data_IF_232734410298
#
_entry.id   IF_232734410298
#
_cell.length_a   1.000
_cell.length_b   1.000
_cell.length_c   1.000
_cell.angle_alpha   90.00
_cell.angle_beta   90.00
_cell.angle_gamma   90.00
#
_symmetry.space_group_name_H-M   'P 1'
#
loop_
_entity.id
_entity.type
_entity.pdbx_description
1 polymer ?
#
# COMPACT_ATOMS: atom_id res chain seq x y z
N UNK A 1 -14.74 16.15 -2.02
CA UNK A 1 -15.91 14.70 -1.97
C UNK A 1 -15.52 14.23 -0.58
N UNK A 2 -16.28 14.20 0.29
CA UNK A 2 -16.02 13.24 1.41
C UNK A 2 -16.39 12.19 1.63
N UNK A 3 -16.09 11.59 2.89
CA UNK A 3 -16.17 9.80 3.09
C UNK A 3 -17.44 9.81 3.27
N UNK A 4 -18.66 10.58 3.59
CA UNK A 4 -19.88 10.37 4.11
C UNK A 4 -20.86 9.56 2.79
N UNK A 5 -20.36 9.02 1.52
CA UNK A 5 -20.82 7.95 0.84
C UNK A 5 -20.59 6.59 1.34
N UNK A 6 -19.44 6.06 2.56
CA UNK A 6 -19.21 4.73 2.93
C UNK A 6 -20.12 5.05 4.57
N UNK A 7 -20.86 4.09 4.83
CA UNK A 7 -21.21 3.80 6.23
C UNK A 7 -20.79 2.92 6.97
N UNK A 8 -20.37 1.88 6.57
CA UNK A 8 -19.23 0.87 7.05
C UNK A 8 -18.50 0.25 5.87
N UNK A 9 -17.15 0.50 6.38
CA UNK A 9 -16.21 0.60 5.36
C UNK A 9 -14.50 0.55 5.23
N UNK A 10 -13.88 1.14 4.56
CA UNK A 10 -12.46 1.60 4.66
C UNK A 10 -12.30 2.66 3.57
N UNK A 11 -11.90 3.80 3.79
CA UNK A 11 -11.36 4.51 2.95
C UNK A 11 -10.08 5.01 2.93
N UNK A 12 -9.33 4.71 2.18
CA UNK A 12 -7.65 5.24 1.99
C UNK A 12 -7.38 6.24 1.73
N UNK A 13 -6.87 7.06 2.20
CA UNK A 13 -6.63 8.62 2.15
C UNK A 13 -5.48 8.90 1.98
N UNK A 14 -5.34 10.06 1.43
CA UNK A 14 -3.59 10.65 1.23
C UNK A 14 -3.18 10.06 0.22
N UNK A 15 -3.41 9.17 -0.56
CA UNK A 15 -2.38 8.14 -1.78
C UNK A 15 -1.98 9.44 -2.70
N UNK A 16 -0.70 9.67 -2.74
CA UNK A 16 -0.17 10.11 -3.66
C UNK A 16 -1.02 10.46 -5.31
N UNK A 17 -0.87 11.31 -5.68
CA UNK A 17 -1.74 11.57 -7.14
C UNK A 17 -1.35 10.58 -7.87
N UNK A 18 -1.73 9.37 -8.61
CA UNK A 18 -0.90 8.79 -9.53
C UNK A 18 -1.13 7.26 -8.97
N UNK A 19 -1.14 6.93 -7.77
CA UNK A 19 -0.51 6.02 -7.09
C UNK A 19 -1.64 4.90 -7.19
N UNK A 20 -3.11 5.67 -7.15
CA UNK A 20 -4.34 4.86 -6.50
C UNK A 20 -4.39 3.31 -7.74
N UNK A 21 -3.75 3.49 -8.75
CA UNK A 21 -4.39 1.51 -9.49
C UNK A 21 -3.17 0.85 -9.17
N UNK A 22 -2.39 1.20 -8.60
CA UNK A 22 -0.66 0.70 -8.09
C UNK A 22 -1.37 -0.09 -6.90
N UNK A 23 -2.00 0.56 -6.21
CA UNK A 23 -2.52 0.46 -4.69
C UNK A 23 -3.33 -0.49 -4.98
N UNK A 24 -4.42 -0.98 -6.06
CA UNK A 24 -5.90 -1.44 -6.14
C UNK A 24 -5.59 -2.96 -6.80
N UNK A 25 -4.39 -2.75 -7.92
CA UNK A 25 -3.65 -4.14 -7.99
C UNK A 25 -2.71 -5.01 -6.91
N UNK A 26 -2.22 -4.14 -6.50
CA UNK A 26 -1.61 -4.50 -5.21
C UNK A 26 -1.97 -4.92 -4.07
N UNK A 27 -3.38 -4.74 -3.85
CA UNK A 27 -4.28 -5.36 -2.85
C UNK A 27 -5.26 -6.42 -3.46
N UNK A 28 -4.86 -6.41 -4.44
CA UNK A 28 -5.95 -7.71 -5.25
C UNK A 28 -7.18 -6.96 -5.28
N UNK A 29 -7.64 -5.84 -4.87
CA UNK A 29 -8.97 -5.31 -5.31
C UNK A 29 -9.83 -5.23 -5.98
N UNK A 30 -9.32 -5.93 -7.25
CA UNK A 30 -10.26 -6.08 -8.62
C UNK A 30 -10.75 -7.70 -8.41
N UNK A 31 -10.42 -8.13 -7.63
CA UNK A 31 -10.37 -10.14 -7.16
C UNK A 31 -11.86 -9.90 -6.25
N UNK A 32 -12.37 -8.60 -5.46
CA UNK A 32 -13.21 -8.88 -4.42
C UNK A 32 -14.88 -8.26 -5.41
N UNK A 33 -15.91 -8.75 -4.33
CA UNK A 33 -17.26 -8.94 -4.86
C UNK A 33 -17.82 -7.21 -4.27
N UNK A 34 -17.22 -6.51 -3.36
CA UNK A 34 -17.66 -5.94 -2.97
C UNK A 34 -17.34 -4.02 -3.73
N UNK A 35 -18.40 -3.27 -3.34
CA UNK A 35 -18.15 -1.70 -4.44
C UNK A 35 -17.12 -1.14 -3.72
N UNK A 36 -16.27 -0.90 -5.38
CA UNK A 36 -14.99 0.34 -4.45
C UNK A 36 -14.92 1.72 -5.78
N UNK A 37 -14.85 2.17 -4.91
CA UNK A 37 -14.93 3.37 -5.82
C UNK A 37 -13.18 4.33 -5.71
N UNK A 38 -12.88 4.65 -6.64
CA UNK A 38 -11.57 5.14 -6.91
C UNK A 38 -11.89 6.73 -7.29
N UNK A 39 -10.79 7.54 -6.43
CA UNK A 39 -11.20 9.03 -7.34
C UNK A 39 -9.49 9.41 -7.05
N UNK A 40 -9.39 9.93 -8.54
CA UNK A 40 -7.85 10.41 -8.76
C UNK A 40 -8.04 12.33 -8.71
N UNK A 41 -6.90 12.63 -8.37
CA UNK A 41 -6.68 14.01 -8.75
C UNK A 41 -8.01 14.73 -7.78
N UNK A 42 -7.95 14.21 -6.71
CA UNK A 42 -8.86 14.63 -5.93
C UNK A 42 -8.20 16.02 -5.08
N UNK A 43 -8.73 17.48 -4.73
CA UNK A 43 -7.82 18.59 -3.88
C UNK A 43 -7.32 18.17 -2.86
N UNK A 44 -6.08 18.28 -2.68
CA UNK A 44 -5.62 18.34 -1.18
C UNK A 44 -4.81 19.59 -0.69
N UNK A 45 -5.20 20.15 0.58
CA UNK A 45 -4.57 21.15 1.16
C UNK A 45 -3.15 20.81 1.02
N UNK A 46 -2.56 19.79 1.69
CA UNK A 46 -1.69 19.09 2.30
C UNK A 46 0.34 19.06 0.71
N UNK A 47 -1.14 18.07 -0.52
CA UNK A 47 -0.15 18.03 -1.47
C UNK A 47 -0.81 18.51 -3.11
N UNK A 48 -2.05 19.59 -2.63
CA UNK A 48 -2.21 19.86 -4.13
C UNK A 48 -3.67 18.91 -4.68
N UNK A 49 -2.76 17.83 -4.97
CA UNK A 49 -3.57 16.45 -5.38
C UNK A 49 -3.43 15.08 -4.30
N UNK A 50 -4.25 14.47 -4.68
CA UNK A 50 -4.84 13.83 -3.82
C UNK A 50 -5.41 12.51 -4.43
N UNK A 51 -4.85 10.91 -4.12
CA UNK A 51 -5.64 10.16 -4.62
C UNK A 51 -6.65 9.71 -3.34
N UNK A 52 -7.74 8.47 -3.93
CA UNK A 52 -8.29 8.59 -2.08
C UNK A 52 -9.83 6.99 -3.35
N UNK A 53 -9.02 5.82 -2.33
CA UNK A 53 -10.09 4.31 -2.66
C UNK A 53 -11.25 4.12 -1.32
N UNK A 54 -12.46 4.04 -1.79
CA UNK A 54 -13.23 3.45 -1.13
C UNK A 54 -13.63 2.49 -1.09
N UNK A 55 -13.49 1.79 0.20
CA UNK A 55 -14.45 0.29 -0.45
C UNK A 55 -14.92 -0.06 1.06
N UNK A 56 -16.73 -0.86 0.64
CA UNK A 56 -17.89 -0.72 0.66
C UNK A 56 -17.67 -1.87 1.86
N UNK A 57 -16.75 -2.49 2.57
CA UNK A 57 -16.78 -3.36 2.96
C UNK A 57 -15.25 -2.99 4.02
N UNK A 58 -15.25 -3.83 5.46
CA UNK A 58 -14.31 -4.10 6.07
C UNK A 58 -13.19 -5.08 5.98
N UNK A 59 -12.36 -5.43 5.41
CA UNK A 59 -11.66 -6.07 4.91
C UNK A 59 -10.20 -6.01 5.34
N UNK A 60 -9.81 -7.40 5.49
CA UNK A 60 -8.14 -7.04 5.47
C UNK A 60 -7.39 -6.59 4.87
N UNK A 61 -6.46 -5.65 5.26
CA UNK A 61 -5.34 -5.00 4.15
C UNK A 61 -3.96 -5.25 4.70
N UNK A 62 -3.29 -5.56 3.84
CA UNK A 62 -1.64 -5.55 4.13
C UNK A 62 -1.19 -4.22 4.23
N UNK A 63 -1.23 -3.81 5.44
CA UNK A 63 -0.77 -2.27 5.49
C UNK A 63 0.87 -2.41 5.58
N UNK A 64 1.57 -3.18 5.06
CA UNK A 64 3.20 -3.11 4.78
C UNK A 64 3.43 -3.00 3.27
N UNK A 65 2.17 -3.57 2.94
CA UNK A 65 2.35 -3.42 1.47
C UNK A 65 1.69 -1.72 1.13
N UNK A 66 0.79 -1.16 1.35
CA UNK A 66 0.18 -0.17 2.08
C UNK A 66 1.62 0.97 2.22
N UNK A 67 1.90 0.57 3.26
CA UNK A 67 3.48 1.62 3.60
C UNK A 67 4.51 1.42 2.89
N UNK A 68 4.95 0.55 1.84
CA UNK A 68 5.76 0.37 0.84
C UNK A 68 5.25 1.47 -0.33
N UNK A 69 4.28 1.37 -0.68
CA UNK A 69 3.87 2.23 -1.75
C UNK A 69 3.67 3.82 -1.41
N UNK A 70 3.18 4.36 -0.51
CA UNK A 70 3.12 5.68 -0.30
C UNK A 70 2.88 5.33 1.78
N UNK A 71 3.95 5.68 2.74
CA UNK A 71 3.98 6.04 3.92
C UNK A 71 2.70 7.33 4.77
N UNK A 72 2.71 8.22 3.42
CA UNK A 72 1.75 9.23 3.42
C UNK A 72 -0.19 8.85 3.67
N UNK A 73 0.16 8.23 3.28
CA UNK A 73 -1.19 6.98 3.65
C UNK A 73 -2.21 6.69 4.62
N UNK A 74 -3.37 7.34 4.67
CA UNK A 74 -3.90 6.91 6.01
C UNK A 74 -5.21 5.86 5.29
N UNK A 75 -5.96 4.92 6.76
CA UNK A 75 -6.31 4.03 6.20
C UNK A 75 -7.51 4.40 7.39
N UNK A 76 -8.84 5.20 7.17
CA UNK A 76 -9.83 4.97 7.69
C UNK A 76 -10.67 3.97 7.71
N UNK A 77 -10.93 3.35 9.13
CA UNK A 77 -12.39 2.35 9.20
C UNK A 77 -13.21 3.02 9.86
N UNK A 78 -14.79 2.80 9.06
CA UNK A 78 -15.65 3.74 9.31
C UNK A 78 -17.13 2.68 9.79
N UNK A 79 -17.32 2.80 10.45
CA UNK A 79 -18.33 1.78 10.84
C UNK A 79 -19.82 2.92 11.42
N UNK A 80 -21.11 2.19 10.91
CA UNK A 80 -22.54 3.19 10.93
C UNK A 80 -22.24 4.36 10.76
N UNK A 81 -21.25 4.53 9.76
CA UNK A 81 -21.15 6.15 9.66
C UNK A 81 -20.14 7.24 10.68
N UNK A 82 -19.47 6.26 11.16
CA UNK A 82 -18.95 7.35 12.07
C UNK A 82 -17.14 6.60 12.01
N UNK A 83 -16.22 7.56 12.37
CA UNK A 83 -14.96 7.01 11.83
C UNK A 83 -14.69 5.98 13.07
N UNK A 84 -14.53 4.90 12.95
CA UNK A 84 -13.73 3.89 14.04
C UNK A 84 -12.23 3.91 14.53
N UNK A 85 -11.78 3.79 13.58
CA UNK A 85 -10.14 4.14 13.69
C UNK A 85 -9.70 4.39 12.63
N UNK A 86 -8.21 5.33 12.63
CA UNK A 86 -7.56 5.85 11.62
C UNK A 86 -6.02 5.33 11.98
N UNK A 87 -5.58 4.78 10.54
CA UNK A 87 -4.18 4.12 11.37
C UNK A 87 -3.19 4.63 9.72
N UNK A 88 -2.15 5.51 10.37
CA UNK A 88 -0.89 6.10 9.75
C UNK A 88 -0.27 4.89 9.42
N UNK A 89 0.45 5.21 8.09
CA UNK A 89 0.98 3.54 7.48
C UNK A 89 2.63 4.45 7.44
N UNK A 90 3.77 3.41 7.60
CA UNK A 90 5.16 3.78 7.66
C UNK A 90 5.71 3.03 6.45
N UNK A 91 7.00 3.06 6.19
CA UNK A 91 7.75 2.03 5.81
C UNK A 91 7.94 0.74 6.16
N UNK A 92 7.50 -0.66 5.89
CA UNK A 92 7.70 -1.73 6.92
C UNK A 92 9.20 -2.27 6.93
N UNK A 93 9.70 -2.39 8.25
CA UNK A 93 10.76 -3.12 8.09
C UNK A 93 11.39 -4.37 7.13
N UNK A 94 10.19 -5.39 7.46
CA UNK A 94 10.58 -6.43 6.18
C UNK A 94 9.41 -6.51 4.84
N UNK A 95 9.75 -6.72 4.09
CA UNK A 95 8.82 -6.85 2.35
C UNK A 95 8.97 -8.16 2.22
N UNK A 96 7.86 -9.10 2.22
CA UNK A 96 7.75 -10.68 2.09
C UNK A 96 6.32 -10.46 0.52
N UNK A 97 7.41 -10.85 -0.94
CA UNK A 97 6.48 -11.32 -1.81
C UNK A 97 6.04 -10.07 -2.78
N UNK A 98 6.05 -8.84 -1.97
CA UNK A 98 6.16 -7.11 -2.06
C UNK A 98 7.24 -7.17 -3.95
N UNK A 99 7.97 -7.08 -3.72
CA UNK A 99 9.25 -6.82 -4.63
C UNK A 99 9.72 -8.06 -4.91
N UNK A 100 10.43 -8.37 -6.13
CA UNK A 100 10.96 -9.01 -6.81
C UNK A 100 12.31 -8.97 -6.43
N UNK A 101 13.20 -10.49 -5.96
CA UNK A 101 14.87 -9.65 -6.45
C UNK A 101 14.99 -9.69 -7.89
N UNK A 102 15.72 -9.14 -8.45
CA UNK A 102 16.10 -8.72 -9.96
C UNK A 102 17.33 -9.28 -9.80
N UNK A 103 18.40 -9.86 -8.75
CA UNK A 103 19.34 -10.26 -9.18
C UNK A 103 19.59 -11.77 -9.60
N UNK A 104 19.63 -12.17 -10.81
CA UNK A 104 19.28 -13.45 -11.85
C UNK A 104 19.95 -15.28 -10.84
N UNK A 105 21.26 -14.79 -9.96
CA UNK A 105 21.82 -15.24 -9.36
C UNK A 105 21.31 -15.85 -7.86
N UNK A 106 20.39 -14.87 -7.33
CA UNK A 106 19.85 -14.82 -6.28
C UNK A 106 18.96 -16.46 -6.16
N UNK A 107 19.11 -16.94 -4.90
CA UNK A 107 18.27 -18.37 -4.55
C UNK A 107 16.74 -18.36 -4.90
N UNK A 108 16.62 -16.91 -4.52
CA UNK A 108 15.21 -16.18 -5.01
C UNK A 108 14.65 -16.33 -6.39
N UNK A 109 15.40 -15.94 -6.85
CA UNK A 109 15.21 -16.11 -8.31
C UNK A 109 15.42 -17.15 -9.61
N UNK A 110 15.78 -18.63 -8.78
CA UNK A 110 16.24 -19.54 -9.12
C UNK A 110 15.10 -20.27 -8.65
N UNK A 111 15.06 -20.44 -7.51
CA UNK A 111 13.73 -21.16 -7.08
C UNK A 111 12.09 -20.89 -6.83
N UNK A 112 11.25 -20.75 -6.96
CA UNK A 112 10.03 -20.22 -7.17
C UNK A 112 9.42 -19.93 -5.98
N UNK A 113 9.83 -21.30 -5.20
CA UNK A 113 9.09 -21.19 -4.10
C UNK A 113 9.38 -20.63 -2.71
N UNK A 114 10.62 -20.46 -2.72
CA UNK A 114 10.98 -19.31 -1.45
C UNK A 114 10.66 -17.39 -1.52
N UNK A 115 10.36 -17.49 -0.70
CA UNK A 115 9.66 -16.10 -0.52
C UNK A 115 10.25 -14.57 -0.05
N UNK A 116 10.36 -14.12 -1.50
CA UNK A 116 11.29 -13.09 -1.70
C UNK A 116 10.81 -11.85 -0.84
N UNK A 117 12.08 -11.90 0.20
CA UNK A 117 12.32 -11.15 1.14
C UNK A 117 13.88 -9.95 1.38
N UNK A 118 12.93 -9.06 1.84
CA UNK A 118 13.74 -7.63 1.53
C UNK A 118 13.54 -7.19 3.03
N UNK A 119 14.73 -6.42 3.53
CA UNK A 119 14.99 -5.91 4.91
C UNK A 119 15.29 -4.45 4.59
N UNK A 120 14.62 -3.27 5.20
CA UNK A 120 14.58 -2.02 5.30
C UNK A 120 16.01 -1.81 6.22
N UNK A 121 17.19 -0.75 4.70
CA UNK A 121 18.44 -0.64 5.75
C UNK A 121 18.59 0.61 5.65
N UNK A 122 17.98 1.57 4.92
CA UNK A 122 18.34 3.09 5.21
C UNK A 122 16.88 3.62 5.24
N UNK A 123 16.07 4.25 6.14
CA UNK A 123 14.48 4.74 6.27
C UNK A 123 14.54 5.66 5.63
N UNK A 124 15.98 6.54 5.53
CA UNK A 124 15.94 8.18 4.97
C UNK A 124 16.03 7.92 3.67
N UNK A 125 16.21 7.29 3.31
CA UNK A 125 16.68 6.79 1.41
C UNK A 125 15.84 6.02 0.93
N UNK A 126 15.20 5.38 1.75
CA UNK A 126 14.51 3.90 1.24
C UNK A 126 14.78 2.88 0.51
N UNK A 127 15.62 2.22 1.31
CA UNK A 127 16.96 1.24 0.52
C UNK A 127 16.57 -0.01 1.37
N UNK A 128 16.10 -0.96 0.90
CA UNK A 128 15.91 -2.04 1.26
C UNK A 128 16.97 -3.01 0.31
N UNK A 129 17.61 -4.22 1.10
CA UNK A 129 18.12 -5.19 0.70
C UNK A 129 17.32 -6.70 0.66
N UNK A 130 17.60 -6.99 -0.34
CA UNK A 130 17.38 -8.89 -0.08
C UNK A 130 18.13 -9.37 0.91
N UNK A 131 17.58 -10.20 1.68
CA UNK A 131 17.94 -11.03 2.54
C UNK A 131 18.89 -12.19 2.08
N UNK A 132 18.88 -12.42 1.26
CA UNK A 132 19.59 -13.96 1.18
C UNK A 132 20.63 -13.30 0.04
N UNK A 133 20.65 -12.28 -0.81
CA UNK A 133 21.86 -11.89 -1.89
C UNK A 133 22.57 -10.95 -2.05
N UNK A 134 21.31 -9.62 -0.79
CA UNK A 134 21.87 -8.64 -0.34
C UNK A 134 21.75 -7.34 -1.09
N UNK A 135 21.47 -7.43 -2.64
CA UNK A 135 20.97 -6.62 -3.82
C UNK A 135 20.23 -5.46 -3.34
N UNK A 136 20.32 -4.69 -3.70
CA UNK A 136 19.54 -2.89 -3.28
C UNK A 136 18.50 -3.02 -3.71
N UNK A 137 17.30 -2.90 -3.36
CA UNK A 137 16.09 -2.20 -3.96
C UNK A 137 15.32 -0.88 -3.46
N UNK A 138 15.76 0.32 -4.10
CA UNK A 138 15.49 1.77 -3.73
C UNK A 138 14.00 1.83 -3.81
N UNK A 139 13.01 2.34 -3.23
CA UNK A 139 11.89 2.44 -3.25
C UNK A 139 11.77 4.03 -4.21
N UNK A 140 10.64 4.02 -4.99
CA UNK A 140 10.57 5.09 -5.96
C UNK A 140 9.55 5.89 -5.56
#
# INVERSE_FOLDING_TARGET
MNIDGVKTGIVLDHIKAGKSMQIYELLGLDKINNCVAIIQNADSAKYGKKDIIKIDQIIDLDFDVLGYVDSNITVNIVKDGRLERKHHMELPQTLKNVVKCKNPRCITSVEQEIVHTFKLVDKENKIYRCAYCDAEHKVK
#
